data_IF_098690027899
#
_entry.id   IF_098690027899
#
_cell.length_a   1.000
_cell.length_b   1.000
_cell.length_c   1.000
_cell.angle_alpha   90.00
_cell.angle_beta   90.00
_cell.angle_gamma   90.00
#
_symmetry.space_group_name_H-M   'P 1'
#
loop_
_entity.id
_entity.type
_entity.pdbx_description
1 polymer ?
#
# COMPACT_ATOMS: atom_id res chain seq x y z
N UNK A 1 -8.29 1.62 -5.85
CA UNK A 1 -8.26 0.53 -6.91
C UNK A 1 -7.75 0.88 -8.24
N UNK A 2 -6.91 0.26 -8.84
CA UNK A 2 -6.99 0.90 -10.81
C UNK A 2 -7.85 0.28 -11.07
N UNK A 3 -8.62 1.22 -11.84
CA UNK A 3 -9.55 1.07 -13.13
C UNK A 3 -9.26 0.92 -14.47
N UNK A 4 -9.67 0.23 -15.52
CA UNK A 4 -8.98 0.70 -16.74
C UNK A 4 -10.22 1.98 -17.27
N UNK A 5 -8.89 2.48 -18.22
CA UNK A 5 -9.18 3.71 -18.58
C UNK A 5 -9.08 3.85 -20.28
N UNK A 6 -10.03 4.55 -20.72
CA UNK A 6 -10.46 5.20 -22.53
C UNK A 6 -9.95 6.62 -22.55
N UNK A 7 -8.67 6.92 -22.86
CA UNK A 7 -8.56 8.51 -22.59
C UNK A 7 -8.37 8.52 -21.15
N UNK A 8 -9.46 9.74 -20.80
CA UNK A 8 -9.21 10.53 -19.38
C UNK A 8 -10.38 10.22 -18.70
N UNK A 9 -11.40 9.25 -18.97
CA UNK A 9 -12.20 8.43 -18.77
C UNK A 9 -12.65 6.95 -17.93
N UNK A 10 -12.85 6.79 -17.00
CA UNK A 10 -12.74 5.55 -16.73
C UNK A 10 -13.82 4.33 -17.64
N UNK A 11 -13.13 3.55 -18.16
CA UNK A 11 -13.96 2.53 -19.20
C UNK A 11 -14.76 1.14 -18.45
N UNK A 12 -16.35 2.36 -18.30
CA UNK A 12 -17.08 1.71 -17.37
C UNK A 12 -17.38 0.39 -17.94
N UNK A 13 -18.04 0.42 -18.81
CA UNK A 13 -18.28 -0.86 -19.76
C UNK A 13 -17.24 -2.14 -19.67
N UNK A 14 -15.91 -1.85 -19.65
CA UNK A 14 -15.28 -2.73 -18.79
C UNK A 14 -15.02 -3.03 -17.44
N UNK A 15 -15.42 -2.17 -16.48
CA UNK A 15 -15.48 -2.48 -15.14
C UNK A 15 -16.78 -3.23 -14.86
N UNK A 16 -17.74 -3.28 -15.36
CA UNK A 16 -18.94 -3.59 -15.19
C UNK A 16 -18.78 -5.44 -15.97
N UNK A 17 -18.27 -5.52 -17.00
CA UNK A 17 -17.53 -7.03 -17.32
C UNK A 17 -16.48 -7.74 -16.43
N UNK A 18 -15.75 -6.65 -15.43
CA UNK A 18 -14.82 -6.86 -14.35
C UNK A 18 -15.57 -7.60 -13.30
N UNK A 19 -16.74 -6.32 -13.00
CA UNK A 19 -17.70 -6.78 -11.99
C UNK A 19 -18.18 -7.81 -11.84
N UNK A 20 -18.61 -8.52 -13.20
CA UNK A 20 -19.67 -9.40 -13.16
C UNK A 20 -19.05 -10.47 -13.16
N UNK A 21 -17.95 -10.87 -13.74
CA UNK A 21 -16.97 -12.14 -13.85
C UNK A 21 -16.38 -12.19 -12.48
N UNK A 22 -16.18 -11.27 -11.68
CA UNK A 22 -15.50 -11.24 -10.06
C UNK A 22 -16.71 -11.74 -9.22
N UNK A 23 -17.70 -10.90 -9.23
CA UNK A 23 -18.79 -11.55 -8.61
C UNK A 23 -19.34 -12.99 -8.69
N UNK A 24 -19.38 -13.36 -9.86
CA UNK A 24 -19.79 -15.03 -10.59
C UNK A 24 -19.15 -16.26 -10.02
N UNK A 25 -17.68 -15.51 -9.86
CA UNK A 25 -16.70 -16.37 -9.24
C UNK A 25 -16.60 -16.23 -7.72
N UNK A 26 -17.42 -15.50 -6.93
CA UNK A 26 -17.95 -15.74 -5.62
C UNK A 26 -16.79 -14.81 -4.79
N UNK A 27 -16.46 -13.87 -5.40
CA UNK A 27 -15.69 -12.79 -4.65
C UNK A 27 -16.18 -11.61 -4.51
N UNK A 28 -16.42 -10.98 -3.74
CA UNK A 28 -17.60 -9.74 -2.85
C UNK A 28 -17.06 -8.55 -2.65
N UNK A 29 -15.54 -8.69 -2.39
CA UNK A 29 -14.95 -7.20 -2.09
C UNK A 29 -14.37 -6.18 -2.22
N UNK A 30 -14.58 -5.37 -2.74
CA UNK A 30 -14.44 -3.93 -3.61
C UNK A 30 -13.72 -2.87 -2.39
N UNK A 31 -12.73 -2.58 -2.68
CA UNK A 31 -12.23 -1.42 -2.17
C UNK A 31 -11.78 0.02 -2.86
N UNK A 32 -12.08 0.84 -2.21
CA UNK A 32 -12.02 2.27 -2.75
C UNK A 32 -11.37 3.14 -1.92
N UNK A 33 -11.55 4.52 -2.45
CA UNK A 33 -10.96 5.63 -1.66
C UNK A 33 -11.32 6.58 -2.35
N UNK A 34 -11.60 8.12 -1.85
CA UNK A 34 -12.42 9.51 -2.27
C UNK A 34 -11.30 9.94 -3.32
N UNK A 35 -10.23 9.76 -3.44
CA UNK A 35 -9.17 10.44 -4.51
C UNK A 35 -8.76 9.59 -5.41
N UNK A 36 -9.04 8.07 -5.49
CA UNK A 36 -8.48 7.31 -6.25
C UNK A 36 -9.08 7.44 -7.70
N UNK A 37 -8.17 7.09 -8.53
CA UNK A 37 -8.24 7.71 -9.97
C UNK A 37 -9.04 9.33 -10.38
N UNK A 38 -8.26 10.24 -9.91
CA UNK A 38 -8.74 11.45 -9.56
C UNK A 38 -10.06 11.85 -9.04
N UNK A 39 -10.59 10.68 -8.10
CA UNK A 39 -12.06 10.51 -7.70
C UNK A 39 -12.80 10.00 -7.95
N UNK A 40 -12.55 9.44 -9.48
CA UNK A 40 -13.68 8.65 -10.21
C UNK A 40 -13.97 7.41 -10.10
N UNK A 41 -12.95 6.64 -8.83
CA UNK A 41 -13.17 5.43 -8.59
C UNK A 41 -14.80 5.19 -8.06
N UNK A 42 -15.12 5.93 -6.95
CA UNK A 42 -16.85 6.17 -6.29
C UNK A 42 -17.50 6.09 -7.26
N UNK A 43 -17.64 6.91 -8.09
CA UNK A 43 -18.60 6.89 -8.99
C UNK A 43 -18.94 5.44 -10.07
N UNK A 44 -17.82 5.52 -10.57
CA UNK A 44 -17.40 4.23 -11.51
C UNK A 44 -17.77 2.83 -11.01
N UNK A 45 -17.13 2.25 -9.14
CA UNK A 45 -18.40 1.77 -8.64
C UNK A 45 -19.43 1.90 -8.20
N UNK A 46 -20.20 2.75 -8.11
CA UNK A 46 -21.64 3.06 -8.02
C UNK A 46 -22.28 2.56 -9.41
N UNK A 47 -21.62 3.12 -10.32
CA UNK A 47 -22.53 2.53 -11.79
C UNK A 47 -21.99 1.16 -11.86
N UNK A 48 -20.71 0.56 -11.89
CA UNK A 48 -20.73 -0.90 -12.32
C UNK A 48 -21.28 -1.79 -11.30
N UNK A 49 -21.04 -1.95 -9.49
CA UNK A 49 -21.15 -2.32 -8.86
C UNK A 49 -23.13 -1.88 -7.94
N UNK A 50 -22.70 -0.58 -7.58
CA UNK A 50 -23.57 -0.35 -6.80
C UNK A 50 -25.30 -0.82 -7.19
N UNK A 51 -25.07 0.05 -8.06
CA UNK A 51 -26.73 -0.11 -9.22
C UNK A 51 -27.04 -1.08 -9.29
N UNK A 52 -26.49 -2.18 -9.87
CA UNK A 52 -26.85 -3.43 -10.41
C UNK A 52 -26.73 -4.64 -9.52
N UNK A 53 -26.08 -4.79 -8.30
CA UNK A 53 -26.16 -5.85 -7.30
C UNK A 53 -26.95 -5.58 -5.99
N UNK A 54 -27.49 -6.55 -5.56
CA UNK A 54 -28.54 -5.72 -4.20
C UNK A 54 -27.46 -5.71 -2.90
N UNK A 55 -27.82 -4.94 -2.48
CA UNK A 55 -26.18 -4.34 -1.44
C UNK A 55 -25.69 -5.45 -0.42
N UNK A 56 -26.55 -6.43 -0.17
CA UNK A 56 -25.80 -7.50 1.09
C UNK A 56 -25.29 -8.22 0.30
N UNK A 57 -25.26 -8.13 -1.51
CA UNK A 57 -24.27 -9.47 -1.95
C UNK A 57 -22.43 -8.92 -1.89
N UNK A 58 -22.12 -7.47 -1.41
CA UNK A 58 -21.03 -7.05 -1.44
C UNK A 58 -20.55 -6.74 -0.39
N UNK A 59 -19.15 -6.39 -0.20
CA UNK A 59 -18.37 -6.08 0.78
C UNK A 59 -17.84 -4.78 -0.44
N UNK A 60 -18.19 -3.45 0.47
CA UNK A 60 -17.78 -2.14 0.18
C UNK A 60 -16.77 -1.37 1.27
N UNK A 61 -15.52 -1.11 1.01
CA UNK A 61 -14.47 -0.29 1.64
C UNK A 61 -14.47 0.76 0.78
N UNK A 62 -14.48 1.81 1.78
CA UNK A 62 -14.04 3.53 1.38
C UNK A 62 -12.76 3.92 2.85
N UNK A 63 -12.32 4.85 1.96
CA UNK A 63 -11.62 5.61 3.28
C UNK A 63 -11.65 7.37 3.55
N UNK A 64 -11.46 7.91 5.01
CA UNK A 64 -11.18 9.12 5.03
C UNK A 64 -9.86 9.52 4.77
N UNK A 65 -9.98 10.20 3.65
CA UNK A 65 -8.97 11.17 3.33
C UNK A 65 -8.40 12.45 4.17
N UNK A 66 -8.33 12.15 5.39
CA UNK A 66 -8.42 13.37 5.96
C UNK A 66 -6.99 14.03 5.82
N UNK A 67 -6.08 13.92 5.25
CA UNK A 67 -4.67 14.76 4.49
C UNK A 67 -4.94 16.28 3.55
N UNK A 68 -6.49 16.01 3.73
CA UNK A 68 -7.41 17.06 2.53
C UNK A 68 -8.06 18.06 3.10
N UNK A 69 -8.11 17.79 4.77
CA UNK A 69 -9.19 18.35 5.83
C UNK A 69 -8.57 19.15 6.47
N UNK A 70 -9.55 20.39 6.80
CA UNK A 70 -8.97 21.50 7.49
C UNK A 70 -9.79 21.69 8.57
N UNK A 71 -11.07 20.65 8.91
CA UNK A 71 -12.62 20.89 9.60
C UNK A 71 -12.85 19.87 10.17
N UNK A 72 -13.27 19.51 11.31
CA UNK A 72 -14.52 18.38 11.69
C UNK A 72 -15.80 18.51 10.30
N UNK A 73 -15.85 19.72 10.30
CA UNK A 73 -17.29 19.84 9.55
C UNK A 73 -16.68 19.18 8.33
N UNK A 74 -15.59 19.42 7.56
CA UNK A 74 -14.91 18.95 6.09
C UNK A 74 -15.38 17.33 6.37
N UNK A 75 -14.88 16.65 7.56
CA UNK A 75 -14.73 15.45 7.82
C UNK A 75 -16.28 14.51 7.54
N UNK A 76 -17.12 15.69 7.84
CA UNK A 76 -18.60 15.18 7.76
C UNK A 76 -19.35 15.19 6.02
N UNK A 77 -18.77 16.59 5.91
CA UNK A 77 -18.80 16.82 4.52
C UNK A 77 -18.79 15.84 3.32
N UNK A 78 -17.70 15.32 3.49
CA UNK A 78 -16.48 14.56 2.98
C UNK A 78 -17.37 12.65 2.86
N UNK A 79 -17.54 12.70 3.94
CA UNK A 79 -18.27 11.26 4.22
C UNK A 79 -19.65 11.38 3.68
N UNK A 80 -20.48 12.55 3.67
CA UNK A 80 -22.15 12.66 3.39
C UNK A 80 -21.71 12.82 2.07
N UNK A 81 -20.60 13.28 1.24
CA UNK A 81 -20.34 13.14 -0.31
C UNK A 81 -19.78 11.26 -0.52
N UNK A 82 -19.17 10.53 -0.06
CA UNK A 82 -18.94 9.65 -0.53
C UNK A 82 -20.18 8.84 -0.42
N UNK A 83 -20.91 8.57 0.29
CA UNK A 83 -22.00 7.84 0.79
C UNK A 83 -23.20 8.32 -0.78
N UNK A 84 -23.23 9.88 -1.08
CA UNK A 84 -23.80 10.27 -2.42
C UNK A 84 -23.44 9.53 -3.26
N UNK A 85 -21.72 9.42 -3.74
CA UNK A 85 -20.94 9.48 -5.17
C UNK A 85 -21.15 7.67 -5.51
N UNK A 86 -21.33 6.94 -4.27
CA UNK A 86 -21.53 5.73 -4.11
C UNK A 86 -22.85 5.00 -4.17
N UNK A 87 -23.87 5.60 -4.07
CA UNK A 87 -25.07 5.56 -3.71
C UNK A 87 -25.31 4.68 -2.74
N UNK A 88 -24.69 4.06 -1.17
CA UNK A 88 -24.91 3.28 -0.60
C UNK A 88 -25.56 3.77 0.96
N UNK A 89 -26.11 3.27 1.38
CA UNK A 89 -26.46 3.86 2.63
C UNK A 89 -25.65 3.42 3.97
N UNK A 90 -24.46 2.62 3.86
CA UNK A 90 -23.58 2.23 5.02
C UNK A 90 -22.34 1.30 3.86
N UNK A 91 -21.07 1.71 4.93
CA UNK A 91 -20.11 0.82 4.73
C UNK A 91 -20.02 -0.51 4.98
N UNK A 92 -19.09 -1.01 4.71
CA UNK A 92 -19.06 -2.61 5.40
C UNK A 92 -17.02 -2.39 6.03
N UNK A 93 -16.55 -1.64 5.38
CA UNK A 93 -15.45 -1.14 5.85
C UNK A 93 -15.05 0.82 5.59
N UNK A 94 -14.77 1.01 7.02
CA UNK A 94 -13.95 2.68 6.35
C UNK A 94 -12.78 2.43 7.28
N UNK A 95 -12.03 3.52 6.68
CA UNK A 95 -10.84 3.04 7.04
C UNK A 95 -10.16 4.35 7.02
N UNK A 96 -9.54 5.34 8.38
CA UNK A 96 -8.74 6.11 8.54
C UNK A 96 -7.26 5.79 7.17
N UNK A 97 -7.99 7.04 6.12
CA UNK A 97 -6.95 6.87 4.75
C UNK A 97 -4.97 7.02 5.66
N UNK A 98 -4.08 6.07 4.92
CA UNK A 98 -2.93 6.11 5.00
C UNK A 98 -1.95 7.20 6.11
N UNK A 99 -2.68 6.38 7.29
CA UNK A 99 -2.50 6.74 8.64
C UNK A 99 -0.53 6.48 8.41
N UNK A 100 0.40 7.30 9.00
CA UNK A 100 1.86 7.35 9.42
C UNK A 100 1.99 8.71 9.82
N UNK A 101 3.34 8.98 10.76
CA UNK A 101 3.17 10.18 11.55
C UNK A 101 2.53 11.52 10.93
N UNK A 102 2.67 12.05 9.69
CA UNK A 102 1.73 13.23 8.90
C UNK A 102 0.47 13.09 9.44
N UNK A 103 -0.34 11.88 8.88
CA UNK A 103 -1.83 12.13 9.21
C UNK A 103 -2.56 11.40 10.31
N UNK A 104 -1.40 10.71 10.80
CA UNK A 104 -1.61 10.42 12.13
C UNK A 104 -1.88 11.51 13.33
N UNK A 105 -1.62 12.69 13.30
CA UNK A 105 -1.25 13.94 13.65
C UNK A 105 -2.65 14.76 13.37
N UNK A 106 -2.61 14.62 12.49
CA UNK A 106 -4.17 15.42 11.56
C UNK A 106 -5.19 14.50 12.19
N UNK A 107 -5.50 13.37 12.26
CA UNK A 107 -6.71 12.53 12.78
C UNK A 107 -6.78 12.66 14.43
N UNK A 108 -5.70 13.53 15.09
CA UNK A 108 -6.13 13.62 16.07
C UNK A 108 -6.57 15.02 16.11
N UNK A 109 -5.73 15.88 15.50
CA UNK A 109 -6.49 17.32 15.56
C UNK A 109 -7.46 17.93 15.07
N UNK A 110 -8.49 16.85 14.14
CA UNK A 110 -9.49 16.60 13.68
C UNK A 110 -10.79 15.35 14.55
N UNK A 111 -9.45 14.66 15.43
CA UNK A 111 -10.74 14.40 15.86
C UNK A 111 -11.52 12.65 15.17
N UNK A 112 -10.62 12.46 13.96
CA UNK A 112 -11.04 11.56 13.32
C UNK A 112 -11.32 10.09 13.91
N UNK A 113 -11.23 10.29 14.43
CA UNK A 113 -11.10 8.25 15.69
C UNK A 113 -12.18 8.54 16.21
N UNK A 114 -12.81 9.43 16.91
CA UNK A 114 -14.00 9.50 17.76
C UNK A 114 -15.02 9.86 16.69
N UNK A 115 -14.97 10.33 15.32
CA UNK A 115 -16.08 10.63 14.19
C UNK A 115 -16.02 9.70 13.81
N UNK A 116 -15.27 8.42 13.10
CA UNK A 116 -15.98 7.18 12.69
C UNK A 116 -16.18 6.46 13.69
N UNK A 117 -15.88 6.52 14.85
CA UNK A 117 -16.82 5.61 16.32
C UNK A 117 -18.14 6.17 15.83
N UNK A 118 -18.32 7.28 16.16
CA UNK A 118 -19.53 8.13 15.86
C UNK A 118 -20.69 7.22 14.74
N UNK A 119 -19.94 7.47 13.28
CA UNK A 119 -20.69 6.55 12.31
C UNK A 119 -20.59 5.27 12.15
N UNK A 120 -19.91 5.06 13.28
CA UNK A 120 -20.16 3.36 13.22
C UNK A 120 -21.54 3.14 14.35
N UNK A 121 -21.92 4.02 15.39
CA UNK A 121 -22.73 4.40 16.15
C UNK A 121 -24.01 4.56 15.64
N UNK A 122 -24.10 5.37 14.47
CA UNK A 122 -25.02 5.90 13.78
C UNK A 122 -25.36 4.60 12.48
N UNK A 123 -24.71 3.18 12.58
CA UNK A 123 -24.96 2.10 11.77
C UNK A 123 -25.21 2.58 10.41
N UNK A 124 -23.56 3.71 10.16
CA UNK A 124 -23.22 4.01 8.73
C UNK A 124 -22.01 3.48 8.27
N UNK A 125 -21.10 2.61 8.96
CA UNK A 125 -19.71 1.83 9.24
C UNK A 125 -20.26 0.82 10.04
N UNK A 126 -19.73 -0.51 9.70
CA UNK A 126 -20.02 -1.71 10.14
C UNK A 126 -18.02 -1.87 10.51
N UNK A 127 -17.52 -1.63 10.31
CA UNK A 127 -16.17 -1.93 10.63
C UNK A 127 -15.42 -0.91 10.42
N UNK A 128 -14.64 -0.34 11.51
CA UNK A 128 -13.25 0.62 11.59
C UNK A 128 -12.40 0.03 11.22
N UNK A 129 -11.82 0.93 10.48
CA UNK A 129 -10.06 0.40 10.36
C UNK A 129 -8.64 1.11 10.03
N UNK A 130 -8.05 1.23 9.96
CA UNK A 130 -7.02 2.37 9.59
C UNK A 130 -6.09 1.63 7.85
N UNK A 131 -5.50 2.20 7.19
CA UNK A 131 -4.34 1.89 6.37
C UNK A 131 -3.23 2.74 6.74
N UNK A 132 -2.34 1.70 6.78
CA UNK A 132 -1.03 2.35 7.19
C UNK A 132 0.52 2.22 6.53
N UNK A 133 1.47 3.49 6.57
CA UNK A 133 2.54 3.43 5.64
C UNK A 133 3.53 4.32 6.63
N UNK A 134 4.15 3.28 7.59
CA UNK A 134 5.23 4.23 8.41
C UNK A 134 5.80 3.01 9.34
N UNK A 135 6.53 3.31 10.54
CA UNK A 135 7.13 2.57 10.99
C UNK A 135 6.37 1.49 11.86
N UNK A 136 6.70 0.60 12.59
CA UNK A 136 5.65 -0.61 13.46
C UNK A 136 5.52 -0.08 14.59
N UNK A 137 6.90 1.01 15.51
CA UNK A 137 6.71 1.47 16.49
C UNK A 137 5.36 2.48 16.61
N UNK A 138 5.18 3.19 15.79
CA UNK A 138 3.84 4.31 15.51
C UNK A 138 2.70 3.22 15.30
N UNK A 139 2.51 2.13 14.48
CA UNK A 139 1.45 1.55 14.32
C UNK A 139 1.09 0.48 15.93
N UNK A 140 2.22 0.37 16.72
CA UNK A 140 2.04 -0.05 17.72
C UNK A 140 1.24 1.12 18.60
N UNK A 141 1.96 2.07 18.94
CA UNK A 141 1.10 3.58 19.67
C UNK A 141 -0.04 3.69 18.97
N UNK A 142 -0.50 3.83 17.89
CA UNK A 142 -1.82 3.88 17.10
C UNK A 142 -2.83 2.73 17.77
N UNK A 143 -2.18 1.33 17.89
CA UNK A 143 -3.12 0.59 18.05
C UNK A 143 -3.71 0.59 19.57
N UNK A 144 -2.84 0.80 19.99
CA UNK A 144 -2.58 0.94 21.85
C UNK A 144 -3.56 1.87 22.39
N UNK A 145 -3.67 3.13 21.69
CA UNK A 145 -4.24 4.57 22.16
C UNK A 145 -5.61 4.11 21.38
N UNK A 146 -5.88 3.25 20.27
CA UNK A 146 -7.17 3.26 19.66
C UNK A 146 -7.71 2.34 19.46
N UNK A 147 -7.66 1.06 20.66
CA UNK A 147 -8.49 0.00 20.53
C UNK A 147 -9.57 -0.06 19.81
N UNK A 148 -10.50 0.83 19.61
CA UNK A 148 -11.61 0.70 18.87
C UNK A 148 -11.32 0.23 17.05
N UNK A 149 -10.02 0.75 16.76
CA UNK A 149 -9.38 -0.41 15.50
C UNK A 149 -9.76 -1.75 15.55
N UNK A 150 -10.33 -2.20 14.06
CA UNK A 150 -11.18 -3.40 14.28
C UNK A 150 -10.30 -4.12 12.89
N UNK A 151 -9.78 -3.38 11.60
CA UNK A 151 -8.45 -4.20 10.98
C UNK A 151 -7.68 -3.36 10.42
N UNK A 152 -6.51 -3.82 10.21
CA UNK A 152 -5.14 -2.72 9.78
C UNK A 152 -4.99 -3.36 8.26
N UNK A 153 -5.06 -2.34 7.85
CA UNK A 153 -4.66 -2.84 5.84
C UNK A 153 -3.09 -2.21 6.00
N UNK A 154 -2.44 -2.86 5.36
CA UNK A 154 -0.98 -3.27 5.73
C UNK A 154 0.02 -3.72 4.07
N UNK A 155 0.48 -3.41 3.93
CA UNK A 155 1.75 -3.25 2.56
C UNK A 155 2.54 -4.58 2.64
N UNK A 156 1.53 -5.61 2.24
CA UNK A 156 2.39 -7.08 2.57
C UNK A 156 2.63 -7.48 0.78
N UNK A 157 4.43 -7.57 0.44
CA UNK A 157 4.78 -8.46 -0.50
C UNK A 157 6.29 -9.06 -0.37
N UNK A 158 6.54 -10.16 -0.98
CA UNK A 158 7.82 -10.44 -0.44
C UNK A 158 9.05 -9.75 -0.76
N UNK A 159 8.78 -9.35 -1.28
CA UNK A 159 10.40 -8.07 -1.81
C UNK A 159 10.37 -6.92 -0.53
N UNK A 160 9.24 -6.92 -0.13
CA UNK A 160 9.00 -5.75 1.38
C UNK A 160 9.14 -6.78 2.31
N UNK A 161 8.92 -7.60 2.37
CA UNK A 161 8.82 -8.34 3.38
C UNK A 161 9.60 -7.75 4.64
N UNK A 162 11.47 -7.93 4.67
CA UNK A 162 12.65 -7.53 5.75
C UNK A 162 13.00 -6.25 5.49
N UNK A 163 12.60 -5.54 4.60
CA UNK A 163 12.94 -4.03 4.19
C UNK A 163 12.79 -2.96 5.31
N UNK A 164 13.85 -2.78 5.72
CA UNK A 164 13.31 -1.82 6.93
C UNK A 164 13.31 -0.33 6.86
N UNK A 165 13.38 -0.08 5.66
CA UNK A 165 12.06 1.01 5.39
C UNK A 165 11.13 0.76 5.67
N UNK A 166 10.73 -0.14 4.88
CA UNK A 166 9.00 -0.12 4.81
C UNK A 166 8.50 -1.14 6.14
N UNK A 167 9.15 -1.74 6.67
CA UNK A 167 8.74 -2.92 7.76
C UNK A 167 7.76 -3.89 7.88
N UNK A 168 7.39 -3.90 6.37
CA UNK A 168 6.16 -4.86 6.51
C UNK A 168 5.62 -6.18 7.54
N UNK A 169 7.20 -6.91 7.81
CA UNK A 169 7.26 -7.71 8.61
C UNK A 169 6.66 -7.51 10.39
N UNK A 170 7.51 -6.40 10.32
CA UNK A 170 7.39 -5.40 11.98
C UNK A 170 5.98 -4.92 12.11
N UNK A 171 5.02 -4.49 10.73
CA UNK A 171 3.70 -3.87 11.09
C UNK A 171 3.20 -4.64 11.11
N UNK A 172 3.52 -5.89 10.74
CA UNK A 172 2.19 -7.50 10.40
C UNK A 172 2.22 -8.17 11.80
N UNK A 173 3.99 -8.14 12.34
CA UNK A 173 3.97 -8.68 14.13
C UNK A 173 2.75 -7.77 14.44
N UNK A 174 3.55 -6.32 14.62
CA UNK A 174 2.16 -5.28 15.24
C UNK A 174 1.21 -5.92 15.43
N UNK A 175 0.29 -5.55 14.06
CA UNK A 175 -0.77 -6.34 14.05
C UNK A 175 -1.72 -6.90 14.83
N UNK A 176 -0.34 -8.59 14.45
CA UNK A 176 -0.62 -9.98 15.09
C UNK A 176 -0.76 -9.62 16.97
N UNK A 177 0.07 -8.68 17.31
CA UNK A 177 0.18 -8.77 19.00
C UNK A 177 -1.29 -7.73 19.34
N UNK A 178 -1.83 -7.13 18.67
CA UNK A 178 -3.04 -6.00 18.53
C UNK A 178 -3.89 -7.61 18.55
N UNK A 179 -4.13 -8.22 17.81
CA UNK A 179 -5.05 -9.54 17.34
C UNK A 179 -6.10 -8.70 16.36
N UNK A 180 -5.18 -7.81 15.59
CA UNK A 180 -6.09 -7.08 14.91
C UNK A 180 -6.04 -7.89 13.26
N UNK A 181 -6.94 -8.40 12.70
CA UNK A 181 -7.32 -8.95 11.04
C UNK A 181 -6.35 -8.19 10.30
N UNK A 182 -5.10 -8.23 9.13
CA UNK A 182 -4.98 -7.66 8.39
C UNK A 182 -5.60 -7.72 6.81
N UNK A 183 -5.70 -6.53 6.51
CA UNK A 183 -5.95 -6.17 4.94
C UNK A 183 -5.05 -6.38 4.47
N UNK A 184 -4.50 -7.04 3.13
CA UNK A 184 -3.10 -6.69 2.58
C UNK A 184 -3.19 -5.68 1.42
N UNK A 185 -2.42 -4.50 1.16
CA UNK A 185 -2.35 -3.86 -0.06
C UNK A 185 -0.86 -4.11 -0.85
N UNK A 186 -0.73 -3.44 -2.18
CA UNK A 186 0.54 -4.01 -2.74
C UNK A 186 1.18 -5.09 -2.36
N UNK A 187 0.15 -6.29 -3.06
CA UNK A 187 1.00 -7.53 -2.89
C UNK A 187 1.72 -7.46 -4.39
N UNK A 188 1.57 -7.31 -5.60
CA UNK A 188 2.75 -7.05 -5.98
C UNK A 188 3.30 -5.71 -6.94
N UNK A 189 3.30 -5.28 -5.23
CA UNK A 189 3.91 -3.68 -5.88
C UNK A 189 3.70 -3.16 -6.79
N UNK A 190 2.96 -2.80 -7.36
CA UNK A 190 2.20 -1.59 -8.01
C UNK A 190 2.81 -2.24 -9.42
N UNK A 191 2.85 -3.46 -10.07
CA UNK A 191 3.15 -4.25 -10.68
C UNK A 191 4.84 -4.68 -11.25
N UNK A 192 5.62 -4.23 -10.08
CA UNK A 192 6.80 -4.49 -9.83
C UNK A 192 7.36 -6.10 -10.00
N UNK A 193 6.33 -7.06 -9.11
CA UNK A 193 6.17 -8.41 -9.42
C UNK A 193 5.92 -8.88 -9.79
N UNK A 194 5.30 -8.80 -11.09
CA UNK A 194 5.36 -9.14 -12.41
C UNK A 194 6.13 -9.11 -13.43
N UNK A 195 7.06 -8.15 -13.90
CA UNK A 195 8.09 -8.22 -14.26
C UNK A 195 9.38 -8.59 -14.15
N UNK A 196 9.64 -9.55 -13.70
CA UNK A 196 10.25 -9.80 -12.72
C UNK A 196 11.83 -10.09 -13.28
N UNK A 197 13.05 -9.99 -12.99
CA UNK A 197 14.77 -10.35 -13.65
C UNK A 197 14.30 -11.51 -14.12
N UNK A 198 15.06 -11.43 -14.90
CA UNK A 198 15.52 -13.42 -15.97
C UNK A 198 15.49 -14.08 -14.62
N UNK A 199 16.46 -14.06 -14.01
CA UNK A 199 16.91 -14.92 -13.51
C UNK A 199 15.86 -15.43 -11.86
N UNK A 200 15.15 -14.63 -11.97
CA UNK A 200 14.56 -14.70 -10.61
C UNK A 200 12.88 -15.54 -11.01
N UNK A 201 12.47 -14.70 -12.72
CA UNK A 201 11.52 -15.68 -13.18
C UNK A 201 11.83 -16.89 -13.48
N UNK A 202 12.79 -17.37 -14.09
CA UNK A 202 13.35 -19.09 -14.31
C UNK A 202 13.56 -19.84 -13.00
N UNK A 203 13.23 -18.83 -11.46
CA UNK A 203 13.36 -19.49 -10.07
C UNK A 203 12.26 -20.38 -9.77
N UNK A 204 11.25 -19.31 -10.61
CA UNK A 204 9.80 -19.78 -10.09
C UNK A 204 9.23 -20.80 -11.30
N UNK A 205 9.35 -20.58 -12.51
CA UNK A 205 9.13 -21.20 -13.81
C UNK A 205 9.54 -22.91 -13.44
N UNK A 206 11.44 -22.75 -12.97
CA UNK A 206 11.75 -24.16 -12.59
C UNK A 206 10.60 -24.86 -11.65
N UNK A 207 10.18 -24.24 -10.76
CA UNK A 207 9.31 -24.68 -9.57
C UNK A 207 8.08 -25.07 -10.45
N UNK A 208 7.12 -24.42 -10.85
CA UNK A 208 6.15 -24.46 -11.08
C UNK A 208 5.82 -23.15 -12.52
N UNK A 209 6.05 -24.02 -14.14
CA UNK A 209 5.85 -23.40 -15.45
C UNK A 209 4.71 -22.87 -15.41
N UNK A 210 3.10 -23.30 -14.99
CA UNK A 210 2.07 -22.40 -15.19
C UNK A 210 1.86 -21.09 -14.35
N UNK A 211 2.34 -21.37 -12.98
CA UNK A 211 2.05 -20.03 -12.67
C UNK A 211 2.85 -19.08 -13.27
N UNK A 212 2.04 -17.56 -12.62
CA UNK A 212 2.18 -16.43 -13.22
C UNK A 212 3.00 -15.90 -12.06
N UNK A 213 3.78 -14.83 -12.61
CA UNK A 213 4.81 -14.21 -11.43
C UNK A 213 3.73 -13.68 -10.45
N UNK A 214 2.33 -13.18 -10.72
CA UNK A 214 1.62 -12.46 -9.70
C UNK A 214 1.20 -13.55 -8.71
N UNK A 215 0.80 -14.57 -9.30
CA UNK A 215 0.26 -15.77 -8.45
C UNK A 215 1.43 -15.78 -7.07
N UNK A 216 2.39 -16.15 -7.29
CA UNK A 216 3.80 -16.15 -6.62
C UNK A 216 3.49 -14.94 -5.26
N UNK A 217 3.21 -14.19 -5.57
CA UNK A 217 2.72 -12.67 -5.18
C UNK A 217 2.04 -12.74 -3.65
N UNK A 218 0.36 -13.25 -4.96
CA UNK A 218 -0.82 -12.84 -3.90
C UNK A 218 -0.69 -14.13 -3.14
N UNK A 219 -0.10 -15.62 -3.41
CA UNK A 219 -0.44 -16.64 -2.35
C UNK A 219 0.87 -16.03 -1.16
N UNK A 220 2.27 -15.50 -1.57
CA UNK A 220 2.86 -15.08 -0.34
C UNK A 220 2.41 -14.27 0.60
N UNK A 221 1.72 -13.23 0.14
CA UNK A 221 0.57 -12.02 1.05
C UNK A 221 -0.66 -13.00 1.47
N UNK A 222 -1.52 -13.65 0.69
CA UNK A 222 -2.28 -14.25 1.16
C UNK A 222 -2.25 -15.93 2.40
N UNK A 223 -1.17 -16.12 2.26
CA UNK A 223 -0.37 -17.34 3.29
C UNK A 223 0.08 -16.91 4.75
N UNK A 224 -0.07 -15.41 4.71
CA UNK A 224 0.55 -14.60 6.03
C UNK A 224 -0.45 -15.03 7.33
N UNK A 225 -0.53 -15.32 8.21
CA UNK A 225 -1.96 -15.86 9.52
C UNK A 225 -2.56 -14.47 9.32
N UNK A 226 -4.12 -14.64 9.44
CA UNK A 226 -4.44 -13.49 10.09
C UNK A 226 -4.69 -12.26 9.29
N UNK A 227 -4.41 -12.43 7.67
CA UNK A 227 -4.61 -11.64 6.62
C UNK A 227 -6.27 -12.46 6.10
N UNK A 228 -6.97 -11.60 6.17
CA UNK A 228 -8.51 -11.97 5.47
C UNK A 228 -8.43 -11.27 4.24
N UNK A 229 -8.42 -10.48 3.95
CA UNK A 229 -8.03 -10.31 2.18
C UNK A 229 -6.94 -9.55 1.55
N UNK A 230 -6.51 -9.96 0.61
CA UNK A 230 -5.49 -9.43 -0.23
C UNK A 230 -6.00 -8.10 -1.57
N UNK A 231 -5.65 -7.14 -1.55
CA UNK A 231 -6.33 -6.14 -2.68
C UNK A 231 -5.02 -6.57 -3.60
N UNK A 232 -5.92 -6.54 -5.08
CA UNK A 232 -5.08 -6.51 -6.44
C UNK A 232 -5.65 -5.34 -6.44
N UNK A 233 -5.02 -4.64 -7.73
CA UNK A 233 -5.35 -3.47 -8.74
C UNK A 233 -5.41 -3.72 -10.08
N UNK A 234 -5.98 -4.60 -10.10
CA UNK A 234 -6.48 -5.24 -12.08
C UNK A 234 -6.76 -4.20 -12.34
N UNK A 235 -6.66 -3.67 -13.92
CA UNK A 235 -7.14 -2.95 -14.81
C UNK A 235 -7.53 -3.81 -16.10
N UNK A 236 -7.38 -4.80 -16.37
CA UNK A 236 -7.75 -5.79 -17.78
C UNK A 236 -8.20 -7.38 -17.16
N UNK A 237 -9.06 -8.15 -18.07
CA UNK A 237 -9.94 -8.81 -17.60
C UNK A 237 -8.73 -9.98 -17.53
N UNK A 238 -7.66 -10.47 -17.86
CA UNK A 238 -6.15 -10.99 -17.75
C UNK A 238 -5.87 -11.02 -16.72
N UNK A 239 -5.64 -9.99 -16.38
CA UNK A 239 -5.53 -9.99 -14.89
C UNK A 239 -6.12 -10.57 -13.80
N UNK A 240 -7.47 -10.16 -13.68
CA UNK A 240 -8.70 -10.46 -13.38
C UNK A 240 -8.83 -12.11 -13.44
N UNK A 241 -9.09 -12.79 -14.17
CA UNK A 241 -8.84 -13.83 -14.35
C UNK A 241 -7.92 -14.82 -14.16
N UNK A 242 -6.63 -14.27 -14.30
CA UNK A 242 -5.54 -15.08 -13.72
C UNK A 242 -5.43 -15.14 -11.74
N UNK A 243 -6.05 -13.78 -10.99
CA UNK A 243 -5.71 -13.92 -10.21
C UNK A 243 -7.28 -14.22 -9.33
N UNK A 244 -8.23 -14.88 -10.00
CA UNK A 244 -9.39 -15.44 -9.66
C UNK A 244 -9.15 -16.86 -9.35
N UNK A 245 -8.22 -17.26 -10.72
CA UNK A 245 -7.49 -18.50 -10.78
C UNK A 245 -6.49 -18.47 -9.53
N UNK A 246 -6.02 -17.74 -8.91
CA UNK A 246 -5.12 -18.01 -8.11
C UNK A 246 -5.84 -18.44 -6.63
N UNK A 247 -6.32 -17.42 -6.61
CA UNK A 247 -7.21 -17.58 -4.59
C UNK A 247 -8.17 -18.12 -5.36
N UNK A 248 -8.98 -19.07 -6.45
CA UNK A 248 -10.25 -20.28 -6.03
C UNK A 248 -9.22 -20.82 -5.65
N UNK A 249 -7.98 -21.63 -6.19
CA UNK A 249 -7.38 -22.70 -5.88
C UNK A 249 -6.10 -22.66 -4.20
N UNK A 250 -6.72 -21.54 -4.11
CA UNK A 250 -5.72 -20.88 -3.23
C UNK A 250 -5.63 -21.62 -1.73
N UNK A 251 -3.90 -22.41 -2.06
CA UNK A 251 -3.43 -23.29 -0.76
C UNK A 251 -2.22 -22.12 -0.07
N UNK A 252 -1.97 -22.13 1.26
CA UNK A 252 -1.18 -21.47 1.62
C UNK A 252 0.07 -22.33 1.76
N UNK A 253 1.44 -21.28 0.95
CA UNK A 253 2.97 -21.66 0.41
C UNK A 253 3.45 -22.71 1.69
N UNK A 254 4.23 -23.28 1.28
CA UNK A 254 4.78 -24.54 1.88
C UNK A 254 5.83 -23.85 2.30
N UNK A 255 7.22 -24.67 2.97
CA UNK A 255 8.78 -24.21 3.08
C UNK A 255 9.51 -23.76 1.84
N UNK A 256 9.17 -24.67 1.04
CA UNK A 256 10.13 -24.38 -0.14
C UNK A 256 9.63 -23.38 -0.96
N UNK A 257 8.10 -23.13 -1.04
CA UNK A 257 7.77 -21.98 -1.95
C UNK A 257 8.23 -20.54 -1.35
N UNK A 258 8.23 -20.35 -0.02
CA UNK A 258 8.71 -19.16 1.06
C UNK A 258 9.64 -19.09 0.93
N UNK A 259 11.21 -20.07 0.62
CA UNK A 259 12.41 -19.85 0.10
C UNK A 259 12.45 -19.21 -1.41
N UNK A 260 12.28 -19.91 -2.01
CA UNK A 260 11.93 -19.52 -3.58
C UNK A 260 11.66 -17.80 -3.56
N UNK A 261 10.64 -17.87 -2.78
CA UNK A 261 10.49 -16.15 -2.58
C UNK A 261 11.34 -15.21 -2.02
N UNK A 262 12.14 -15.61 -1.08
CA UNK A 262 13.29 -15.16 -0.19
C UNK A 262 14.12 -15.20 -1.56
N UNK A 263 14.52 -15.93 -2.20
CA UNK A 263 15.86 -16.00 -3.42
C UNK A 263 15.63 -15.25 -4.62
N UNK A 264 14.04 -15.14 -4.60
CA UNK A 264 13.75 -14.29 -5.85
C UNK A 264 13.94 -12.56 -5.28
N UNK A 265 13.53 -12.26 -4.27
CA UNK A 265 13.94 -11.03 -3.71
C UNK A 265 15.30 -10.94 -3.24
N UNK A 266 16.05 -12.07 -3.01
CA UNK A 266 17.33 -11.08 -2.92
C UNK A 266 17.87 -11.27 -4.48
N UNK A 267 17.69 -12.09 -5.78
CA UNK A 267 17.92 -11.68 -6.88
C UNK A 267 17.51 -10.23 -7.57
N UNK A 268 16.24 -9.95 -7.10
CA UNK A 268 15.63 -8.44 -7.28
C UNK A 268 16.42 -7.41 -6.53
N UNK A 269 16.62 -7.40 -5.65
CA UNK A 269 17.63 -6.77 -4.92
C UNK A 269 19.24 -6.43 -5.41
N UNK A 270 19.21 -7.87 -5.97
CA UNK A 270 20.92 -7.47 -6.38
C UNK A 270 20.83 -7.14 -7.80
N UNK A 271 19.70 -6.38 -8.28
CA UNK A 271 19.82 -6.03 -9.76
C UNK A 271 19.21 -4.59 -9.42
N UNK A 272 19.43 -4.14 -8.62
CA UNK A 272 19.17 -2.42 -8.34
C UNK A 272 20.22 -1.54 -8.19
N UNK A 273 20.07 -0.92 -8.97
CA UNK A 273 20.77 0.26 -9.46
C UNK A 273 21.59 1.39 -7.98
N UNK A 274 21.25 1.06 -6.97
CA UNK A 274 22.42 1.42 -6.23
C UNK A 274 22.78 0.05 -5.35
N UNK A 275 23.66 -0.41 -5.20
CA UNK A 275 23.92 -1.79 -4.19
C UNK A 275 23.87 -1.16 -2.99
N UNK A 276 23.19 -0.54 -2.31
CA UNK A 276 23.21 -0.25 -0.92
C UNK A 276 22.99 -1.42 0.16
N UNK A 277 24.00 -1.99 1.01
CA UNK A 277 23.66 -2.62 1.92
C UNK A 277 23.00 -2.32 3.05
N UNK A 278 22.85 -0.91 3.27
CA UNK A 278 22.36 -0.30 4.76
C UNK A 278 23.49 -0.60 5.58
N UNK A 279 24.20 -0.02 5.61
CA UNK A 279 25.34 0.11 6.68
C UNK A 279 25.07 1.06 7.68
N UNK A 280 24.89 2.12 7.18
CA UNK A 280 24.56 3.41 7.74
C UNK A 280 25.40 4.39 8.11
N UNK A 281 27.09 3.47 7.95
CA UNK A 281 28.23 4.58 7.72
C UNK A 281 27.91 6.27 7.20
N UNK A 282 27.14 6.08 5.75
CA UNK A 282 26.99 7.96 5.18
C UNK A 282 26.33 8.38 5.73
N UNK A 283 25.49 7.62 6.97
CA UNK A 283 24.25 8.78 7.87
C UNK A 283 25.19 8.81 9.13
N UNK A 284 25.67 8.83 9.39
CA UNK A 284 26.97 9.64 10.71
C UNK A 284 28.02 10.25 10.53
N UNK A 285 28.32 10.09 9.16
CA UNK A 285 29.41 11.07 8.70
C UNK A 285 28.58 12.06 7.61
N UNK A 286 27.05 12.09 7.47
CA UNK A 286 26.61 13.65 6.86
C UNK A 286 26.51 14.20 7.45
N UNK A 287 27.09 15.43 7.54
CA UNK A 287 27.30 16.62 8.25
C UNK A 287 25.56 17.44 8.55
N UNK A 288 24.37 16.89 7.63
CA UNK A 288 22.92 17.08 7.61
C UNK A 288 22.05 15.82 7.89
N UNK A 289 23.32 14.89 8.18
CA UNK A 289 22.05 13.95 9.33
C UNK A 289 21.22 13.60 8.28
N UNK A 290 21.26 13.48 7.12
CA UNK A 290 20.21 12.68 5.65
C UNK A 290 20.25 11.24 6.02
N UNK A 291 19.09 10.80 5.82
CA UNK A 291 19.06 9.18 6.73
C UNK A 291 19.10 8.46 5.02
N UNK A 292 20.33 8.28 4.20
CA UNK A 292 20.50 7.86 3.35
C UNK A 292 20.28 6.35 2.52
N UNK A 293 20.68 5.76 3.46
CA UNK A 293 20.10 4.34 3.31
C UNK A 293 17.92 3.99 2.72
N UNK A 294 17.68 4.68 3.92
CA UNK A 294 16.48 4.98 3.94
C UNK A 294 15.80 5.82 2.35
N UNK A 295 16.49 6.49 2.29
CA UNK A 295 16.46 7.28 0.76
C UNK A 295 16.77 6.16 -0.25
N UNK A 296 17.61 5.55 -0.60
CA UNK A 296 18.18 4.73 -1.19
C UNK A 296 16.72 3.38 -1.65
N UNK A 297 16.81 2.85 -0.22
CA UNK A 297 15.89 1.86 -0.02
C UNK A 297 14.07 2.37 -0.54
N UNK A 298 13.89 3.24 -0.69
CA UNK A 298 12.16 4.29 -1.30
C UNK A 298 12.80 4.22 -2.53
N UNK A 299 13.89 4.88 -3.34
CA UNK A 299 14.12 4.98 -4.96
C UNK A 299 14.44 3.87 -5.34
N UNK A 300 14.65 2.94 -4.99
CA UNK A 300 14.95 1.56 -5.71
C UNK A 300 13.64 0.83 -6.60
N UNK A 301 12.57 1.05 -5.50
CA UNK A 301 11.58 -0.04 -5.46
C UNK A 301 10.39 0.20 -6.26
N UNK A 302 10.38 0.83 -6.96
CA UNK A 302 9.48 0.82 -8.27
C UNK A 302 8.35 1.94 -8.46
N UNK A 303 7.68 1.79 -7.55
CA UNK A 303 6.31 1.85 -7.52
C UNK A 303 6.15 3.63 -6.73
N UNK A 304 6.45 4.66 -7.92
CA UNK A 304 6.67 5.57 -7.69
C UNK A 304 5.30 6.51 -5.97
N UNK A 305 3.81 5.93 -6.35
CA UNK A 305 3.01 6.82 -5.54
C UNK A 305 3.52 6.95 -3.99
N UNK A 306 3.80 5.26 -3.44
CA UNK A 306 3.51 4.68 -2.10
C UNK A 306 4.93 5.09 -1.83
N UNK A 307 6.08 5.02 -2.51
CA UNK A 307 7.41 5.17 -1.65
C UNK A 307 7.70 6.68 -1.97
N UNK A 308 6.54 7.73 -2.67
CA UNK A 308 7.16 9.16 -2.23
C UNK A 308 6.18 9.02 -0.51
N UNK A 309 5.13 8.65 -0.11
CA UNK A 309 4.53 8.48 1.35
C UNK A 309 5.42 8.17 2.13
N UNK A 310 6.11 7.36 1.95
CA UNK A 310 7.03 7.16 3.66
C UNK A 310 8.14 8.28 3.31
N UNK A 311 8.93 8.46 1.89
CA UNK A 311 9.61 9.77 1.74
C UNK A 311 9.44 10.71 2.69
N UNK A 312 7.69 11.17 2.22
CA UNK A 312 7.20 12.42 2.85
C UNK A 312 7.32 11.98 4.44
N UNK A 313 6.73 11.13 4.56
CA UNK A 313 6.83 10.71 6.34
C UNK A 313 8.13 10.53 6.85
N UNK A 314 9.09 10.56 6.20
CA UNK A 314 10.46 10.44 6.49
C UNK A 314 11.33 12.25 7.22
N UNK A 315 10.75 12.97 5.92
CA UNK A 315 10.62 14.59 5.74
C UNK A 315 10.62 15.28 6.73
N UNK A 316 9.13 14.66 7.67
CA UNK A 316 9.25 15.56 8.39
C UNK A 316 9.82 15.30 9.83
N UNK A 317 10.51 14.22 10.13
CA UNK A 317 11.56 14.15 11.19
C UNK A 317 12.94 14.02 10.72
N UNK A 318 13.19 13.89 9.17
CA UNK A 318 14.34 14.05 8.56
C UNK A 318 14.76 15.00 7.63
N UNK A 319 16.67 15.38 7.16
CA UNK A 319 16.42 16.28 6.20
C UNK A 319 16.22 15.65 4.99
N UNK A 320 15.61 16.30 3.97
CA UNK A 320 15.10 15.96 2.73
C UNK A 320 16.25 15.70 1.44
N UNK A 321 16.35 14.74 0.87
CA UNK A 321 17.14 14.15 0.04
C UNK A 321 18.15 15.09 -0.51
N UNK A 322 17.51 16.32 -0.93
CA UNK A 322 17.84 18.17 -1.59
C UNK A 322 18.27 18.59 -0.65
N UNK A 323 18.46 18.53 0.61
CA UNK A 323 19.55 19.48 1.70
C UNK A 323 21.11 18.74 1.78
N UNK A 324 20.99 18.03 1.00
CA UNK A 324 22.55 17.62 0.42
C UNK A 324 23.35 18.68 0.42
N UNK A 325 24.11 19.02 0.76
CA UNK A 325 25.42 19.78 0.35
C UNK A 325 26.54 19.77 -0.55
N UNK A 326 26.78 18.39 -0.75
CA UNK A 326 27.74 17.88 -1.77
C UNK A 326 28.77 17.39 -1.19
N UNK A 327 28.88 17.50 -0.12
CA UNK A 327 30.53 17.88 0.52
C UNK A 327 31.09 16.05 0.63
N UNK A 328 30.43 15.34 -0.36
CA UNK A 328 30.80 14.07 -0.44
C UNK A 328 31.66 12.93 1.11
N UNK A 329 31.46 13.30 1.79
CA UNK A 329 31.61 12.15 3.78
C UNK A 329 31.53 11.56 3.89
N UNK A 330 30.54 11.46 3.04
CA UNK A 330 29.64 10.12 2.94
C UNK A 330 29.85 8.68 1.95
N UNK A 331 30.69 9.30 0.98
CA UNK A 331 31.00 8.45 -0.26
C UNK A 331 32.01 7.97 0.10
N UNK A 332 33.67 8.69 1.24
CA UNK A 332 34.51 8.16 1.58
C UNK A 332 34.28 7.03 2.73
N UNK A 333 33.25 6.73 3.12
CA UNK A 333 32.55 6.27 4.12
C UNK A 333 31.86 4.39 3.69
N UNK A 334 31.57 5.05 2.15
CA UNK A 334 31.06 4.20 1.57
C UNK A 334 31.36 2.85 1.30
N UNK A 335 31.50 1.56 1.83
CA UNK A 335 31.96 0.56 1.10
C UNK A 335 31.93 -0.25 0.02
N UNK A 336 30.96 0.47 -0.22
CA UNK A 336 30.32 -0.11 -1.80
C UNK A 336 30.54 0.86 -2.78
N UNK A 337 31.44 2.33 -2.62
CA UNK A 337 31.80 3.18 -2.96
C UNK A 337 30.75 3.79 -4.21
N UNK A 338 29.32 3.70 -3.22
CA UNK A 338 28.72 4.52 -4.17
C UNK A 338 28.55 6.20 -4.19
N UNK A 339 28.08 6.52 -5.24
CA UNK A 339 28.24 8.19 -5.47
C UNK A 339 26.93 8.66 -4.80
N UNK A 340 27.11 8.71 -3.79
CA UNK A 340 25.83 9.08 -2.84
C UNK A 340 24.92 10.23 -3.37
N UNK A 341 25.88 11.38 -3.34
CA UNK A 341 25.15 12.75 -3.57
C UNK A 341 24.52 12.54 -5.14
N UNK A 342 24.99 11.99 -5.94
CA UNK A 342 24.45 12.49 -7.55
C UNK A 342 22.80 11.46 -6.88
N UNK A 343 23.07 10.46 -5.85
CA UNK A 343 21.60 9.34 -6.25
C UNK A 343 20.83 10.37 -5.16
N UNK A 344 21.28 10.88 -4.32
CA UNK A 344 20.23 11.99 -3.39
C UNK A 344 19.85 13.03 -4.67
N UNK A 345 20.65 13.28 -5.26
CA UNK A 345 20.15 14.59 -6.30
C UNK A 345 18.89 13.70 -7.12
N UNK A 346 19.02 12.78 -7.61
CA UNK A 346 18.24 12.33 -8.34
C UNK A 346 17.19 11.94 -7.74
N UNK A 347 17.08 11.39 -6.49
CA UNK A 347 15.51 11.30 -5.36
C UNK A 347 15.32 12.63 -4.85
N UNK A 348 16.06 13.90 -5.03
CA UNK A 348 15.42 14.94 -4.45
C UNK A 348 14.44 15.41 -5.88
N UNK A 349 15.14 15.50 -6.52
CA UNK A 349 14.25 15.40 -8.50
C UNK A 349 13.20 14.82 -8.22
N UNK A 350 12.97 13.99 -8.03
CA UNK A 350 11.48 13.02 -8.04
C UNK A 350 11.01 13.22 -6.61
N UNK A 351 11.60 13.59 -5.48
CA UNK A 351 10.33 13.02 -4.40
C UNK A 351 10.14 14.47 -3.59
N UNK A 352 10.96 15.53 -3.59
CA UNK A 352 10.96 16.57 -3.23
C UNK A 352 9.82 17.56 -3.38
N UNK A 353 9.65 17.71 -4.68
CA UNK A 353 8.66 18.47 -5.26
C UNK A 353 6.71 17.90 -4.20
N UNK A 354 7.22 16.60 -4.05
CA UNK A 354 5.50 15.87 -3.63
C UNK A 354 5.71 16.94 -2.02
N UNK A 355 4.55 17.34 -1.63
CA UNK A 355 4.38 18.78 -0.69
C UNK A 355 3.34 17.34 0.40
N UNK A 356 2.93 16.44 0.28
CA UNK A 356 1.84 15.57 0.65
C UNK A 356 0.86 15.84 -0.39
N UNK A 357 -0.58 15.25 0.21
CA UNK A 357 -1.55 15.64 -0.11
C UNK A 357 -2.67 17.23 0.18
N UNK A 358 -1.60 17.87 1.05
CA UNK A 358 -2.43 19.29 1.61
C UNK A 358 -2.18 20.10 0.30
#
# INVERSE_FOLDING_TARGET
MRLPFRGDQVDIELVKQMVDTFMENGFTYFDTAYKYCRGLSEPALKAALVDRYPRESYVLTTKLSNEFMHSKEEQEQVFADQLKRLGCGYFDYYLLHNQGAVNYKVSLELDSFAFVKQKKAEGKIRHVGISFHDKAELLDEILTTHPEIEVVQLQINYLDWDNESIQSRKCYEVARKHQKPVIVMEPIKGGTLVNLPEKAERLFRAYNPVASNASWALRFAASQEGVRMVLSGMNSMEQLEDNIRTMQDFHPMNGEENALCAQAAQIIQGELTIPCTACGYCTVQCPKHIPIPEYFALFQHGYMTTQMVYYYNLTQTHPKAGDCIGCHQCEKHCPQHIAITRHLKEISEKFDGFKGWR
#
